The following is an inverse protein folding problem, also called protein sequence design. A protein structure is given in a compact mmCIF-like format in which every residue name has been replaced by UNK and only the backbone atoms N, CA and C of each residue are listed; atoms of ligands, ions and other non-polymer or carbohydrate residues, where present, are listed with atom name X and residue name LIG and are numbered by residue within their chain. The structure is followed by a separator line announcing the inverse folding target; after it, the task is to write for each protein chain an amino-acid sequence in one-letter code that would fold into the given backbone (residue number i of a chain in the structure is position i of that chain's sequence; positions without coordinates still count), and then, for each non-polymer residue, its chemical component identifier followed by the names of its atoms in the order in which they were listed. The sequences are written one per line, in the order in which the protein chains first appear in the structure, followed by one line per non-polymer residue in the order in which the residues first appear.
data_IF_603834847040
#
_entry.id   IF_603834847040
#
_cell.length_a   1.000
_cell.length_b   1.000
_cell.length_c   1.000
_cell.angle_alpha   90.00
_cell.angle_beta   90.00
_cell.angle_gamma   90.00
#
_symmetry.space_group_name_H-M   'P 1'
#
loop_
_entity.id
_entity.type
_entity.pdbx_description
1 polymer ?
#
# COMPACT_ATOMS: atom_id res chain seq x y z
N UNK A 1 -22.52 -27.21 -29.17
CA UNK A 1 -21.81 -25.90 -29.98
C UNK A 1 -22.69 -24.69 -29.00
N UNK A 2 -24.04 -24.47 -29.42
CA UNK A 2 -24.90 -23.21 -29.14
C UNK A 2 -24.50 -23.12 -27.37
N UNK A 3 -24.73 -24.15 -26.76
CA UNK A 3 -24.61 -24.31 -25.30
C UNK A 3 -23.49 -23.50 -25.02
N UNK A 4 -21.61 -23.60 -25.41
CA UNK A 4 -20.79 -23.45 -24.85
C UNK A 4 -20.38 -22.26 -25.55
N UNK A 5 -20.75 -21.63 -26.91
CA UNK A 5 -21.22 -20.10 -26.97
C UNK A 5 -22.10 -19.58 -26.29
N UNK A 6 -22.68 -19.68 -25.94
CA UNK A 6 -23.65 -19.02 -24.77
C UNK A 6 -22.91 -18.69 -23.40
N UNK A 7 -22.30 -19.54 -23.16
CA UNK A 7 -21.72 -19.94 -21.75
C UNK A 7 -20.17 -18.98 -21.75
N UNK A 8 -19.97 -18.40 -22.76
CA UNK A 8 -18.67 -18.16 -23.05
C UNK A 8 -18.23 -16.79 -24.02
N UNK A 9 -19.46 -16.59 -24.64
CA UNK A 9 -19.02 -15.49 -25.81
C UNK A 9 -20.20 -14.35 -25.39
N UNK A 10 -21.56 -14.74 -24.95
CA UNK A 10 -22.35 -13.73 -24.43
C UNK A 10 -21.80 -12.99 -23.12
N UNK A 11 -21.46 -11.72 -22.93
CA UNK A 11 -20.66 -10.78 -22.17
C UNK A 11 -21.84 -10.07 -21.14
N UNK A 12 -23.09 -10.73 -21.32
CA UNK A 12 -24.07 -10.60 -20.36
C UNK A 12 -25.05 -11.88 -19.58
N UNK A 13 -23.98 -13.04 -20.14
CA UNK A 13 -24.41 -14.62 -19.50
C UNK A 13 -23.90 -14.58 -17.90
N UNK A 14 -21.88 -14.57 -18.56
CA UNK A 14 -21.16 -14.89 -17.47
C UNK A 14 -20.52 -13.71 -17.29
N UNK A 15 -20.87 -12.86 -16.29
CA UNK A 15 -20.43 -11.78 -15.33
C UNK A 15 -19.14 -11.73 -14.79
N UNK A 16 -19.03 -13.35 -13.89
CA UNK A 16 -17.45 -13.52 -13.73
C UNK A 16 -16.75 -13.76 -14.52
N UNK A 17 -17.54 -14.68 -15.71
CA UNK A 17 -15.93 -14.88 -16.43
C UNK A 17 -15.34 -13.73 -17.27
N UNK A 18 -16.38 -12.86 -17.41
CA UNK A 18 -15.71 -11.53 -18.14
C UNK A 18 -14.88 -10.24 -17.06
N UNK A 19 -15.14 -10.27 -15.52
CA UNK A 19 -14.35 -10.00 -14.81
C UNK A 19 -12.89 -10.63 -14.61
N UNK A 20 -12.83 -11.66 -14.75
CA UNK A 20 -12.00 -12.28 -14.27
C UNK A 20 -10.64 -12.43 -16.37
N UNK A 21 -11.32 -12.39 -17.03
CA UNK A 21 -10.44 -12.21 -18.22
C UNK A 21 -10.41 -10.45 -18.07
N UNK A 22 -10.73 -10.08 -17.82
CA UNK A 22 -9.92 -8.32 -17.62
C UNK A 22 -9.33 -8.18 -16.93
N UNK A 23 -9.55 -9.06 -15.77
CA UNK A 23 -8.77 -8.47 -14.53
C UNK A 23 -7.37 -9.93 -14.61
N UNK A 24 -6.86 -10.72 -15.98
CA UNK A 24 -5.94 -11.22 -16.17
C UNK A 24 -5.33 -10.65 -17.27
N UNK A 25 -6.10 -9.79 -18.57
CA UNK A 25 -5.40 -8.52 -19.22
C UNK A 25 -5.04 -7.79 -18.37
N UNK A 26 -5.34 -7.02 -17.30
CA UNK A 26 -5.17 -6.07 -16.25
C UNK A 26 -3.28 -6.48 -15.60
N UNK A 27 -3.10 -7.61 -15.08
CA UNK A 27 -2.53 -8.81 -14.86
C UNK A 27 -1.31 -8.73 -15.74
N UNK A 28 -1.44 -9.18 -17.24
CA UNK A 28 -0.74 -8.87 -17.96
C UNK A 28 0.16 -7.60 -18.68
N UNK A 29 -0.54 -6.76 -18.68
CA UNK A 29 -0.47 -5.46 -18.94
C UNK A 29 0.29 -4.61 -18.37
N UNK A 30 0.04 -4.79 -16.63
CA UNK A 30 0.70 -3.96 -15.46
C UNK A 30 1.78 -4.54 -15.60
N UNK A 31 3.02 -5.19 -15.91
CA UNK A 31 4.42 -5.72 -15.77
C UNK A 31 4.90 -5.01 -17.13
N UNK A 32 5.00 -5.32 -17.84
CA UNK A 32 4.93 -4.18 -19.34
C UNK A 32 4.78 -2.81 -19.39
N UNK A 33 3.82 -2.30 -18.22
CA UNK A 33 3.74 -0.57 -18.25
C UNK A 33 4.29 -0.27 -17.33
N UNK A 34 4.69 -1.21 -16.49
CA UNK A 34 5.97 -0.46 -15.26
C UNK A 34 7.11 -1.46 -15.12
N UNK A 35 7.40 -2.00 -16.48
CA UNK A 35 8.89 -2.57 -16.99
C UNK A 35 9.39 -3.28 -15.70
N UNK A 36 8.79 -4.18 -15.69
CA UNK A 36 9.01 -5.91 -14.80
C UNK A 36 8.43 -6.86 -16.04
N UNK A 37 8.82 -8.20 -15.55
CA UNK A 37 8.89 -9.17 -15.74
C UNK A 37 8.72 -10.57 -14.65
N UNK A 38 7.53 -11.29 -14.46
CA UNK A 38 7.15 -12.14 -13.85
C UNK A 38 8.72 -13.49 -14.39
N UNK A 39 9.58 -13.53 -13.28
CA UNK A 39 10.32 -14.38 -13.40
C UNK A 39 9.94 -16.42 -13.48
N UNK A 40 9.25 -16.58 -12.13
CA UNK A 40 8.31 -17.83 -12.02
C UNK A 40 7.28 -17.41 -11.43
N UNK A 41 6.19 -18.62 -11.39
CA UNK A 41 5.25 -18.80 -10.63
C UNK A 41 5.45 -20.34 -10.18
N UNK A 42 4.89 -20.36 -8.67
CA UNK A 42 4.72 -21.59 -8.44
C UNK A 42 3.40 -21.71 -7.70
N UNK A 43 2.67 -22.70 -8.11
CA UNK A 43 1.24 -22.60 -7.33
C UNK A 43 0.99 -24.08 -7.03
N UNK A 44 0.57 -24.06 -5.65
CA UNK A 44 0.13 -25.00 -4.88
C UNK A 44 -1.09 -25.69 -4.54
N UNK A 45 -2.02 -26.64 -5.06
CA UNK A 45 -3.36 -26.76 -4.37
C UNK A 45 -3.44 -27.94 -3.05
N UNK A 46 -4.09 -27.30 -2.28
CA UNK A 46 -4.41 -28.48 -1.32
C UNK A 46 -5.97 -28.74 -1.54
N UNK A 47 -6.55 -29.34 -1.73
CA UNK A 47 -7.73 -29.85 -2.05
C UNK A 47 -8.52 -29.94 -0.64
N UNK A 48 -9.69 -29.52 -0.27
CA UNK A 48 -10.16 -29.84 0.77
C UNK A 48 -11.56 -30.63 1.02
N UNK A 49 -12.35 -30.40 -0.27
CA UNK A 49 -13.86 -31.17 -0.78
C UNK A 49 -13.90 -31.63 -2.16
N UNK A 50 -14.65 -32.19 -2.69
CA UNK A 50 -14.96 -32.73 -3.76
C UNK A 50 -15.95 -32.79 -3.90
N UNK A 51 -17.61 -32.25 -4.05
CA UNK A 51 -18.73 -32.68 -3.75
C UNK A 51 -19.39 -32.73 -5.36
N UNK A 52 -19.70 -34.14 -5.31
CA UNK A 52 -20.16 -34.17 -7.37
C UNK A 52 -21.77 -35.08 -6.68
N UNK A 53 -22.81 -33.23 -8.02
CA UNK A 53 -23.53 -33.93 -7.90
C UNK A 53 -24.07 -33.96 -9.32
N UNK A 54 -25.71 -34.17 -9.94
CA UNK A 54 -25.92 -34.94 -11.30
C UNK A 54 -25.28 -33.66 -11.95
N UNK A 55 -25.60 -32.53 -11.67
CA UNK A 55 -25.47 -31.23 -12.75
C UNK A 55 -24.28 -30.73 -12.75
N UNK A 56 -23.40 -31.10 -11.21
CA UNK A 56 -22.14 -29.90 -10.97
C UNK A 56 -21.26 -30.66 -10.04
N UNK A 57 -19.74 -29.87 -10.06
CA UNK A 57 -19.02 -30.40 -9.31
C UNK A 57 -18.51 -29.71 -8.48
N UNK A 58 -18.09 -29.92 -7.10
CA UNK A 58 -18.38 -28.30 -6.45
C UNK A 58 -16.87 -28.80 -5.47
N UNK A 59 -15.61 -27.80 -5.40
CA UNK A 59 -14.58 -28.32 -5.24
C UNK A 59 -13.74 -27.09 -4.18
N UNK A 60 -13.74 -27.09 -2.65
CA UNK A 60 -13.07 -26.40 -2.13
C UNK A 60 -11.30 -26.70 -2.15
N UNK A 61 -10.88 -25.62 -2.14
CA UNK A 61 -9.56 -25.83 -2.41
C UNK A 61 -8.47 -24.59 -1.90
N UNK A 62 -7.33 -24.71 -1.03
CA UNK A 62 -6.54 -23.70 -0.58
C UNK A 62 -5.42 -23.72 -1.80
N UNK A 63 -5.58 -22.27 -2.86
CA UNK A 63 -4.24 -21.89 -3.56
C UNK A 63 -3.41 -21.34 -2.93
N UNK A 64 -2.01 -22.08 -2.79
CA UNK A 64 -0.67 -21.35 -2.31
C UNK A 64 -0.11 -20.49 -3.83
N UNK A 65 -0.17 -19.58 -4.21
CA UNK A 65 0.91 -18.92 -4.76
C UNK A 65 1.74 -18.38 -4.83
N UNK A 66 3.01 -18.72 -5.32
CA UNK A 66 4.10 -17.65 -5.16
C UNK A 66 5.23 -17.51 -6.18
N UNK A 67 5.27 -16.06 -6.67
CA UNK A 67 5.47 -15.23 -7.44
C UNK A 67 6.85 -14.48 -7.44
N UNK A 68 7.46 -15.14 -8.13
CA UNK A 68 9.05 -14.46 -8.46
C UNK A 68 8.77 -13.34 -9.55
N UNK A 69 9.66 -12.29 -9.25
CA UNK A 69 9.86 -11.15 -9.73
C UNK A 69 10.99 -11.08 -10.62
N UNK A 70 11.76 -10.67 -11.88
CA UNK A 70 12.98 -10.93 -12.53
C UNK A 70 13.90 -9.86 -11.65
N UNK A 71 13.46 -8.93 -11.36
CA UNK A 71 14.75 -8.23 -10.18
C UNK A 71 14.63 -8.67 -8.46
N UNK A 72 13.30 -9.84 -7.91
CA UNK A 72 13.52 -10.14 -6.83
C UNK A 72 13.85 -11.41 -6.49
N UNK A 73 14.54 -11.93 -5.22
CA UNK A 73 15.19 -13.09 -5.13
C UNK A 73 14.03 -14.26 -4.56
N UNK A 74 13.27 -13.49 -3.50
CA UNK A 74 12.23 -14.17 -2.80
C UNK A 74 11.09 -14.27 -3.71
N UNK A 75 10.18 -15.84 -3.21
CA UNK A 75 9.06 -15.61 -3.92
C UNK A 75 7.98 -14.78 -2.78
N UNK A 76 6.60 -14.33 -3.38
CA UNK A 76 5.95 -13.44 -2.65
C UNK A 76 4.84 -14.75 -2.28
N UNK A 77 4.12 -14.96 -1.04
CA UNK A 77 3.10 -16.17 -0.91
C UNK A 77 1.83 -15.32 -0.83
N UNK A 78 0.72 -15.66 -1.89
CA UNK A 78 -0.35 -15.22 -1.61
C UNK A 78 -0.83 -16.38 -1.67
N UNK A 79 -2.28 -16.42 -0.78
CA UNK A 79 -2.96 -17.97 0.01
C UNK A 79 -4.34 -17.17 -0.41
N UNK A 80 -5.34 -18.07 -1.13
CA UNK A 80 -6.17 -17.89 -1.06
C UNK A 80 -7.21 -19.08 -1.02
N UNK A 81 -8.36 -19.03 -0.19
CA UNK A 81 -8.98 -20.18 -0.50
C UNK A 81 -10.41 -19.98 -1.32
N UNK A 82 -10.84 -20.91 -2.07
CA UNK A 82 -11.43 -21.25 -3.11
C UNK A 82 -12.30 -22.27 -3.45
N UNK A 83 -13.40 -21.75 -3.40
CA UNK A 83 -14.55 -22.44 -3.71
C UNK A 83 -15.10 -22.69 -5.72
N UNK A 84 -14.78 -23.66 -6.16
CA UNK A 84 -14.82 -23.57 -7.10
C UNK A 84 -15.91 -24.44 -8.01
N UNK A 85 -17.12 -24.13 -8.63
CA UNK A 85 -18.24 -24.67 -9.00
C UNK A 85 -17.90 -24.88 -10.84
N UNK A 86 -17.96 -26.46 -10.65
CA UNK A 86 -17.62 -26.67 -12.13
C UNK A 86 -18.85 -27.39 -12.98
N UNK A 87 -19.24 -27.30 -14.16
CA UNK A 87 -20.73 -27.58 -14.95
C UNK A 87 -20.02 -28.50 -16.35
N UNK A 88 -20.43 -29.86 -15.97
CA UNK A 88 -20.09 -30.80 -17.09
C UNK A 88 -21.13 -30.40 -18.62
N UNK A 89 -20.54 -30.21 -19.84
CA UNK A 89 -21.10 -29.18 -20.70
C UNK A 89 -19.99 -30.96 -21.98
N UNK A 90 -20.99 -31.60 -22.59
CA UNK A 90 -20.75 -32.57 -23.59
C UNK A 90 -19.50 -33.62 -23.09
N UNK A 91 -19.14 -34.17 -21.77
CA UNK A 91 -18.36 -34.56 -21.14
C UNK A 91 -17.40 -34.14 -20.74
N UNK A 92 -17.16 -32.78 -20.89
CA UNK A 92 -16.00 -31.82 -20.37
C UNK A 92 -16.25 -30.76 -19.21
N UNK A 93 -15.58 -30.63 -18.49
CA UNK A 93 -15.47 -29.94 -16.92
C UNK A 93 -15.12 -28.38 -17.93
N UNK A 94 -15.86 -27.77 -17.36
CA UNK A 94 -15.54 -25.92 -17.32
C UNK A 94 -15.90 -25.68 -16.46
N UNK A 95 -15.60 -24.46 -15.63
CA UNK A 95 -15.42 -23.21 -14.33
C UNK A 95 -16.34 -23.03 -14.73
N UNK A 96 -17.85 -22.91 -13.88
CA UNK A 96 -18.72 -22.19 -13.86
C UNK A 96 -18.22 -20.79 -12.92
N UNK A 97 -17.90 -21.10 -11.87
CA UNK A 97 -17.95 -20.16 -10.63
C UNK A 97 -16.53 -20.63 -10.23
N UNK A 98 -15.76 -19.39 -9.15
CA UNK A 98 -14.82 -19.36 -8.23
C UNK A 98 -14.54 -18.51 -7.64
N UNK A 99 -15.32 -18.65 -6.04
CA UNK A 99 -15.07 -17.94 -5.70
C UNK A 99 -14.28 -17.85 -4.32
N UNK A 100 -13.25 -16.64 -4.43
CA UNK A 100 -12.28 -16.70 -3.44
C UNK A 100 -12.48 -15.04 -2.98
N UNK A 101 -11.64 -14.60 -2.11
CA UNK A 101 -11.45 -13.19 -1.53
C UNK A 101 -9.88 -12.88 -1.89
N UNK A 102 -9.43 -11.12 -2.75
CA UNK A 102 -8.65 -10.73 -2.24
C UNK A 102 -8.78 -9.59 -3.30
N UNK A 103 -7.74 -8.53 -3.11
CA UNK A 103 -7.82 -6.94 -3.06
C UNK A 103 -8.54 -6.64 -4.34
N UNK A 104 -8.43 -7.52 -5.73
CA UNK A 104 -8.71 -7.00 -6.98
C UNK A 104 -10.27 -7.72 -7.10
N UNK A 105 -10.73 -9.04 -6.15
CA UNK A 105 -11.74 -9.65 -5.91
C UNK A 105 -13.15 -8.74 -5.26
N UNK A 106 -12.45 -8.11 -4.36
CA UNK A 106 -13.87 -7.19 -4.28
C UNK A 106 -14.04 -5.83 -4.59
N UNK A 107 -13.58 -5.54 -6.23
CA UNK A 107 -13.69 -5.08 -7.03
C UNK A 107 -15.10 -5.92 -8.08
N UNK A 108 -15.54 -7.11 -7.54
CA UNK A 108 -16.29 -7.94 -8.07
C UNK A 108 -17.99 -7.26 -7.62
N UNK A 109 -18.47 -6.87 -8.82
CA UNK A 109 -20.27 -6.36 -8.46
C UNK A 109 -19.87 -4.97 -8.28
N UNK A 110 -18.77 -4.37 -8.56
CA UNK A 110 -18.52 -2.73 -8.34
C UNK A 110 -18.58 -2.10 -9.53
N UNK A 111 -18.84 -2.94 -10.62
CA UNK A 111 -18.87 -2.50 -11.99
C UNK A 111 -17.53 -1.88 -12.51
N UNK A 112 -16.59 -2.29 -11.92
CA UNK A 112 -14.90 -2.28 -12.49
C UNK A 112 -14.54 -1.93 -13.89
N UNK A 113 -13.92 -0.87 -13.98
CA UNK A 113 -13.19 -0.89 -15.45
C UNK A 113 -11.92 -0.93 -15.40
N UNK A 114 -11.42 -2.48 -16.06
CA UNK A 114 -9.94 -2.64 -15.64
C UNK A 114 -9.66 -1.94 -17.12
N UNK A 115 -10.21 -1.42 -18.28
CA UNK A 115 -9.31 -0.72 -19.14
C UNK A 115 -9.36 0.79 -18.80
N UNK A 116 -9.89 1.11 -18.02
CA UNK A 116 -9.42 2.67 -17.01
C UNK A 116 -8.69 2.19 -16.01
N UNK A 117 -8.52 1.06 -15.15
CA UNK A 117 -7.33 0.64 -14.51
C UNK A 117 -5.83 0.79 -15.51
N UNK A 118 -6.37 0.22 -16.19
CA UNK A 118 -4.64 0.07 -16.68
C UNK A 118 -4.56 1.76 -17.60
N UNK A 119 -5.19 2.41 -17.36
CA UNK A 119 -4.88 3.98 -18.22
C UNK A 119 -4.54 4.51 -17.22
N UNK A 120 -5.35 4.69 -15.99
CA UNK A 120 -4.65 5.49 -14.75
C UNK A 120 -3.01 5.00 -13.97
N UNK A 121 -3.18 3.21 -14.66
CA UNK A 121 -1.45 2.66 -14.70
C UNK A 121 -0.63 3.46 -15.41
N UNK A 122 -0.91 3.49 -16.98
CA UNK A 122 0.04 4.09 -17.71
C UNK A 122 0.60 5.83 -17.32
N UNK A 123 -0.88 6.34 -16.95
CA UNK A 123 -0.65 7.95 -16.51
C UNK A 123 -0.12 8.07 -15.14
N UNK A 124 -0.66 6.92 -14.27
CA UNK A 124 0.57 7.26 -12.82
C UNK A 124 1.96 7.15 -13.25
N UNK A 125 2.38 5.95 -13.50
CA UNK A 125 3.69 5.59 -14.10
C UNK A 125 4.26 6.33 -14.84
N UNK A 126 3.84 7.57 -15.91
CA UNK A 126 4.21 8.55 -16.71
C UNK A 126 4.57 9.73 -15.47
N UNK A 127 3.65 9.81 -15.07
CA UNK A 127 3.85 10.75 -13.98
C UNK A 127 4.86 10.67 -12.96
N UNK A 128 4.76 9.86 -12.27
CA UNK A 128 6.29 8.87 -11.68
C UNK A 128 7.23 9.18 -12.08
N UNK A 129 7.31 8.91 -13.77
CA UNK A 129 8.67 9.56 -14.07
C UNK A 129 8.87 11.12 -14.52
N UNK A 130 7.91 11.54 -14.70
CA UNK A 130 8.14 13.32 -14.42
C UNK A 130 8.38 13.65 -12.88
N UNK A 131 7.90 12.97 -11.90
CA UNK A 131 8.47 13.39 -10.72
C UNK A 131 9.49 13.20 -10.18
N UNK A 132 10.15 12.02 -10.84
CA UNK A 132 11.45 11.90 -10.64
C UNK A 132 12.57 12.83 -11.19
N UNK A 133 11.92 13.42 -12.44
CA UNK A 133 12.81 13.98 -13.42
C UNK A 133 12.77 15.26 -12.61
N UNK A 134 11.62 15.99 -11.99
CA UNK A 134 11.22 17.32 -11.13
C UNK A 134 11.83 16.95 -9.72
N UNK A 135 12.09 16.28 -8.78
CA UNK A 135 12.59 16.19 -7.80
C UNK A 135 14.00 15.92 -7.94
N UNK A 136 14.45 15.25 -8.39
CA UNK A 136 15.73 14.77 -9.10
C UNK A 136 17.04 15.62 -8.37
N UNK A 137 16.86 16.88 -8.56
CA UNK A 137 17.88 17.72 -8.27
C UNK A 137 17.45 18.94 -6.86
N UNK A 138 16.16 18.54 -6.37
CA UNK A 138 15.59 19.33 -5.78
C UNK A 138 16.56 19.73 -4.05
N UNK A 139 17.03 20.69 -3.70
CA UNK A 139 18.34 21.39 -3.12
C UNK A 139 18.07 20.70 -1.76
N UNK A 140 16.27 20.95 -1.19
CA UNK A 140 16.00 20.86 0.04
C UNK A 140 16.37 19.44 0.55
N UNK A 141 15.52 18.05 -0.38
CA UNK A 141 16.15 16.70 -0.59
C UNK A 141 17.83 16.59 0.32
N UNK A 142 18.64 17.67 -0.35
CA UNK A 142 20.11 17.43 -0.01
C UNK A 142 20.42 18.23 1.22
N UNK A 143 20.01 19.09 1.70
CA UNK A 143 20.38 20.04 2.80
C UNK A 143 19.51 19.66 3.78
N UNK A 144 18.47 19.10 4.50
CA UNK A 144 17.55 18.55 5.01
C UNK A 144 18.50 17.68 5.94
N UNK A 145 19.96 16.94 5.77
CA UNK A 145 20.74 16.05 6.30
C UNK A 145 21.66 17.08 7.21
N UNK A 146 21.45 18.34 6.45
CA UNK A 146 22.53 19.42 7.30
C UNK A 146 21.74 20.47 7.58
N UNK A 147 21.74 20.83 8.81
CA UNK A 147 21.58 22.51 9.11
C UNK A 147 20.96 22.40 10.47
N UNK A 148 21.42 23.15 11.44
CA UNK A 148 20.19 24.70 11.62
C UNK A 148 21.05 25.42 11.49
N UNK A 149 20.43 26.77 10.34
CA UNK A 149 19.95 28.34 11.18
C UNK A 149 18.84 27.92 12.11
N UNK A 150 19.41 28.20 13.29
CA UNK A 150 18.38 28.45 14.55
C UNK A 150 18.05 29.52 14.82
N UNK A 151 16.81 29.74 15.40
CA UNK A 151 16.74 30.94 16.76
C UNK A 151 16.96 30.27 17.93
N UNK A 152 17.47 31.16 18.95
CA UNK A 152 18.20 30.43 19.95
C UNK A 152 16.61 29.62 20.64
N UNK A 153 17.52 28.92 21.30
CA UNK A 153 16.48 27.72 22.07
C UNK A 153 15.62 26.63 20.90
N UNK A 154 16.11 26.91 19.27
CA UNK A 154 15.11 25.64 18.53
C UNK A 154 16.10 24.38 18.38
N UNK A 155 15.45 23.10 18.50
CA UNK A 155 16.59 22.01 18.46
C UNK A 155 15.84 21.15 17.78
N UNK A 156 16.65 19.86 16.70
CA UNK A 156 16.19 19.21 16.29
C UNK A 156 16.08 17.51 16.59
N UNK A 157 15.29 16.69 16.44
CA UNK A 157 15.62 15.36 16.76
C UNK A 157 15.11 14.77 15.17
N UNK A 158 16.60 13.96 15.18
CA UNK A 158 16.72 13.11 13.81
C UNK A 158 16.09 11.64 13.55
N UNK A 159 15.40 12.08 12.34
CA UNK A 159 14.38 10.82 11.98
C UNK A 159 15.74 9.54 12.16
N UNK A 160 14.70 8.44 13.07
CA UNK A 160 15.65 7.21 13.01
C UNK A 160 14.69 6.21 11.91
N UNK A 161 15.12 6.20 11.21
CA UNK A 161 14.53 5.52 9.84
C UNK A 161 14.03 3.73 10.52
N UNK A 162 15.46 3.48 11.13
CA UNK A 162 15.20 1.80 11.61
C UNK A 162 14.36 1.78 12.46
N UNK A 163 14.61 2.28 13.03
CA UNK A 163 12.86 2.17 14.44
C UNK A 163 11.64 2.51 13.81
N UNK A 164 11.80 3.37 13.01
CA UNK A 164 10.10 3.83 12.03
C UNK A 164 9.71 2.26 11.50
N UNK A 165 11.03 1.80 10.76
CA UNK A 165 10.68 0.52 9.86
C UNK A 165 10.76 -0.79 10.90
N UNK A 166 11.15 -0.96 11.87
CA UNK A 166 10.86 -2.14 13.02
C UNK A 166 9.77 -1.76 13.49
N UNK A 167 8.77 -0.50 14.05
CA UNK A 167 7.77 -0.08 14.36
C UNK A 167 6.50 -0.86 13.28
N UNK A 168 7.01 -0.41 11.98
CA UNK A 168 6.01 -0.88 11.02
C UNK A 168 6.02 -2.14 10.78
N UNK A 169 7.02 -2.90 10.63
CA UNK A 169 6.83 -4.10 10.70
C UNK A 169 6.67 -4.86 11.61
N UNK A 170 6.19 -4.62 13.18
CA UNK A 170 5.95 -4.93 14.83
C UNK A 170 4.35 -5.24 13.74
N UNK A 171 4.02 -4.22 13.50
CA UNK A 171 2.33 -4.14 13.86
C UNK A 171 1.79 -3.89 12.69
N UNK A 172 2.21 -4.63 11.91
CA UNK A 172 1.62 -5.35 10.32
C UNK A 172 1.79 -6.86 10.46
N UNK A 173 0.91 -7.23 9.54
CA UNK A 173 1.08 -8.98 9.10
C UNK A 173 0.60 -8.72 7.71
N UNK A 174 0.24 -10.02 7.27
CA UNK A 174 -0.58 -10.19 5.84
C UNK A 174 -1.64 -11.30 6.42
N UNK A 175 -2.63 -10.98 7.51
CA UNK A 175 -3.65 -11.81 7.74
C UNK A 175 -4.63 -10.97 8.04
N UNK A 176 -5.18 -10.98 7.24
CA UNK A 176 -7.31 -10.67 7.40
C UNK A 176 -7.27 -9.14 6.99
N UNK A 177 -7.93 -8.73 7.32
CA UNK A 177 -8.65 -7.37 7.89
C UNK A 177 -8.25 -6.51 9.18
N UNK A 178 -8.50 -7.17 9.91
CA UNK A 178 -8.33 -6.54 11.64
C UNK A 178 -6.68 -6.20 11.64
N UNK A 179 -7.03 -4.63 12.42
CA UNK A 179 -5.68 -3.60 12.71
C UNK A 179 -5.97 -3.38 13.97
N UNK A 180 -6.95 -3.94 15.05
CA UNK A 180 -7.71 -3.90 16.06
C UNK A 180 -6.17 -3.84 17.30
N UNK A 181 -5.57 -5.21 17.28
CA UNK A 181 -4.49 -4.99 17.66
C UNK A 181 -2.68 -4.42 17.51
N UNK A 182 -3.35 -4.04 16.49
CA UNK A 182 -2.06 -3.02 16.30
C UNK A 182 -1.21 -1.74 16.80
N UNK A 183 -2.44 -1.34 17.51
CA UNK A 183 -2.34 0.56 18.22
C UNK A 183 -1.74 0.26 19.46
N UNK A 184 -0.59 1.32 19.81
CA UNK A 184 0.32 1.47 20.99
C UNK A 184 -0.94 1.79 21.96
N UNK A 185 -0.30 1.58 22.95
CA UNK A 185 -1.64 2.43 24.03
C UNK A 185 -1.46 4.43 24.11
N UNK A 186 -0.46 4.85 23.33
CA UNK A 186 -0.39 6.31 23.22
C UNK A 186 -1.09 6.91 22.18
N UNK A 187 -1.61 5.65 20.89
CA UNK A 187 -2.84 6.22 19.91
C UNK A 187 -3.56 4.99 19.94
N UNK A 188 -4.74 5.31 20.20
CA UNK A 188 -6.03 4.67 20.65
C UNK A 188 -6.75 4.76 19.39
N UNK A 189 -6.92 3.38 18.97
CA UNK A 189 -7.50 2.42 17.36
C UNK A 189 -8.71 4.00 17.24
N UNK A 190 -9.18 4.16 16.07
CA UNK A 190 -10.53 4.93 15.98
C UNK A 190 -11.42 3.86 15.03
N UNK A 191 -10.97 2.74 14.48
CA UNK A 191 -12.02 1.71 13.99
C UNK A 191 -10.95 1.43 12.39
N UNK A 192 -11.79 0.44 10.90
CA UNK A 192 -11.04 0.11 10.39
C UNK A 192 -10.35 0.89 9.37
N UNK A 193 -10.31 2.29 9.31
CA UNK A 193 -9.62 3.15 8.19
C UNK A 193 -8.63 3.99 8.82
N UNK A 194 -8.02 3.13 9.75
CA UNK A 194 -7.07 3.78 10.67
C UNK A 194 -5.67 3.44 10.06
N UNK A 195 -5.30 4.04 9.03
CA UNK A 195 -3.92 4.15 7.81
C UNK A 195 -2.98 5.33 8.34
N UNK A 196 -3.94 6.33 8.72
CA UNK A 196 -3.27 7.64 8.85
C UNK A 196 -2.66 7.62 10.46
N UNK A 197 -3.13 7.04 11.12
CA UNK A 197 -2.84 6.43 12.87
C UNK A 197 -1.61 5.79 12.77
N UNK A 198 -1.33 4.56 11.76
CA UNK A 198 -0.76 3.67 11.79
C UNK A 198 1.14 4.59 11.28
N UNK A 199 0.55 5.64 9.92
CA UNK A 199 2.02 5.95 9.76
C UNK A 199 2.46 7.13 10.71
N UNK A 200 1.65 7.56 11.45
CA UNK A 200 1.69 8.55 12.21
C UNK A 200 2.24 7.96 13.49
N UNK A 201 2.49 6.74 14.31
CA UNK A 201 2.90 5.86 14.97
C UNK A 201 3.92 5.28 14.42
N UNK A 202 4.03 5.09 12.97
CA UNK A 202 5.57 4.55 12.74
C UNK A 202 6.32 6.04 12.83
N UNK A 203 6.29 6.99 12.06
CA UNK A 203 7.12 8.13 12.18
C UNK A 203 7.49 8.78 13.36
N UNK A 204 6.35 8.55 14.39
CA UNK A 204 6.45 9.08 15.89
C UNK A 204 7.52 8.15 16.56
N UNK A 205 7.71 6.42 15.99
CA UNK A 205 8.43 5.78 16.92
C UNK A 205 10.06 5.91 16.06
N UNK A 206 10.12 6.17 14.98
CA UNK A 206 11.48 6.80 14.34
C UNK A 206 11.86 8.01 15.38
N UNK A 207 11.26 9.16 15.39
CA UNK A 207 11.80 10.34 16.16
C UNK A 207 12.07 9.52 17.83
N UNK A 208 11.79 8.51 18.41
CA UNK A 208 11.96 7.98 19.64
C UNK A 208 10.95 7.55 20.70
N UNK A 209 9.44 8.16 20.06
CA UNK A 209 8.19 7.50 20.61
C UNK A 209 8.13 5.98 21.32
N UNK A 210 7.91 6.29 22.27
CA UNK A 210 7.39 4.98 22.92
C UNK A 210 6.25 4.50 23.72
N UNK A 211 5.90 3.12 23.79
CA UNK A 211 4.88 2.83 24.40
C UNK A 211 4.78 3.18 25.87
N UNK A 212 5.99 3.60 26.26
CA UNK A 212 5.74 4.10 28.01
C UNK A 212 6.17 5.65 27.75
N UNK A 213 6.37 6.20 26.45
CA UNK A 213 6.66 7.94 26.61
C UNK A 213 5.50 8.48 27.06
N UNK A 214 5.40 9.62 28.14
CA UNK A 214 4.72 10.50 28.21
C UNK A 214 4.38 11.45 26.86
N UNK A 215 3.46 11.99 26.64
CA UNK A 215 2.98 13.50 25.85
C UNK A 215 3.93 14.25 25.91
N UNK A 216 5.26 13.79 25.71
CA UNK A 216 6.23 15.36 25.49
C UNK A 216 7.03 15.03 24.21
N UNK A 217 8.34 15.40 23.95
CA UNK A 217 8.74 15.41 22.80
C UNK A 217 8.85 13.21 22.33
N UNK A 218 8.82 13.11 21.32
CA UNK A 218 8.47 13.38 20.08
C UNK A 218 6.78 13.85 19.33
N UNK A 219 6.14 14.01 20.55
CA UNK A 219 4.86 14.43 20.39
C UNK A 219 4.57 16.10 20.71
N UNK A 220 3.70 15.98 19.89
CA UNK A 220 3.06 17.66 20.01
C UNK A 220 1.04 17.42 20.61
N UNK A 221 0.83 18.06 21.28
CA UNK A 221 -0.06 18.62 21.44
C UNK A 221 -1.52 17.87 20.64
N UNK A 222 -0.86 18.30 18.90
CA UNK A 222 -1.85 18.11 17.95
C UNK A 222 -1.47 16.73 17.34
N UNK A 223 -0.31 16.29 17.65
CA UNK A 223 -0.11 14.68 16.79
C UNK A 223 0.11 13.27 17.36
N UNK A 224 -1.20 13.49 18.65
CA UNK A 224 -1.24 12.23 19.17
C UNK A 224 -2.90 11.99 19.26
N UNK A 225 -2.99 10.60 19.30
CA UNK A 225 -4.26 10.19 19.16
C UNK A 225 -5.02 9.59 20.55
N UNK A 226 -5.40 10.61 21.36
CA UNK A 226 -6.23 10.24 22.91
C UNK A 226 -7.74 10.80 23.47
N UNK A 227 -8.04 12.05 21.81
CA UNK A 227 -9.16 12.12 22.32
C UNK A 227 -10.40 11.02 22.13
N UNK A 228 -11.81 10.80 22.48
CA UNK A 228 -12.78 10.32 21.69
C UNK A 228 -13.07 11.67 20.74
N UNK A 229 -12.95 12.75 20.50
CA UNK A 229 -12.89 13.47 20.02
C UNK A 229 -12.25 13.77 18.19
N UNK A 230 -13.43 13.33 17.72
CA UNK A 230 -12.76 12.50 16.59
C UNK A 230 -12.80 13.60 15.35
N UNK A 231 -12.63 14.98 15.85
CA UNK A 231 -12.18 16.06 14.82
C UNK A 231 -11.51 15.98 13.65
N UNK A 232 -12.88 15.82 12.43
CA UNK A 232 -12.03 15.54 11.28
C UNK A 232 -11.00 16.11 10.73
N UNK A 233 -10.89 16.97 11.07
CA UNK A 233 -9.72 18.46 10.57
C UNK A 233 -8.05 18.09 11.20
N UNK A 234 -8.40 16.98 12.65
CA UNK A 234 -6.87 16.63 13.17
C UNK A 234 -5.97 15.55 12.64
N UNK A 235 -4.60 15.72 12.08
CA UNK A 235 -3.85 15.26 11.05
C UNK A 235 -3.84 13.78 11.56
N UNK A 236 -3.70 13.41 12.74
CA UNK A 236 -3.84 12.22 13.07
C UNK A 236 -5.09 11.35 12.53
N UNK A 237 -6.15 11.79 12.28
CA UNK A 237 -7.47 10.91 11.35
C UNK A 237 -7.77 11.47 10.18
N UNK A 238 -7.35 12.01 9.67
CA UNK A 238 -7.13 12.99 8.30
C UNK A 238 -5.95 12.75 7.65
N UNK A 239 -5.82 11.63 6.38
CA UNK A 239 -4.34 11.91 5.36
C UNK A 239 -4.33 13.15 4.89
N UNK A 240 -5.19 14.18 4.78
CA UNK A 240 -4.90 15.26 3.87
C UNK A 240 -3.95 16.06 4.95
N UNK A 241 -4.87 16.12 5.55
CA UNK A 241 -4.42 17.06 6.80
C UNK A 241 -3.15 16.85 7.30
N UNK A 242 -2.52 15.12 7.73
CA UNK A 242 -1.12 14.65 7.98
C UNK A 242 -0.49 15.21 6.33
N UNK A 243 -0.62 15.01 5.51
CA UNK A 243 -0.14 15.63 4.36
C UNK A 243 0.89 17.12 4.88
N UNK A 244 -0.20 17.81 4.72
CA UNK A 244 -0.19 19.34 4.73
C UNK A 244 0.25 19.75 6.07
N UNK A 245 0.56 18.75 6.80
CA UNK A 245 1.14 19.26 8.67
C UNK A 245 2.68 18.76 8.06
N UNK A 246 2.96 18.11 7.40
CA UNK A 246 4.66 17.28 7.58
C UNK A 246 5.11 18.60 6.66
N UNK A 247 4.18 18.77 5.44
CA UNK A 247 4.82 18.95 4.25
C UNK A 247 5.30 21.04 4.68
N UNK A 248 3.61 21.20 5.27
CA UNK A 248 3.35 22.49 5.43
C UNK A 248 4.61 23.26 6.38
N UNK A 249 5.14 22.25 7.68
CA UNK A 249 5.58 22.69 8.25
C UNK A 249 7.58 22.51 8.05
N UNK A 250 7.89 22.08 7.24
CA UNK A 250 9.21 22.60 6.23
C UNK A 250 8.95 23.59 5.87
N UNK A 251 7.75 23.83 4.64
CA UNK A 251 8.26 24.55 3.93
C UNK A 251 7.78 26.53 4.85
N UNK A 252 7.17 26.20 5.84
CA UNK A 252 7.27 27.48 6.85
C UNK A 252 8.25 27.56 8.02
N UNK A 253 8.80 26.64 8.03
CA UNK A 253 9.90 26.12 9.32
C UNK A 253 9.09 26.02 10.58
N UNK A 254 7.87 25.61 10.87
CA UNK A 254 7.33 25.66 12.13
C UNK A 254 7.80 24.26 12.46
N UNK A 255 7.17 24.65 14.13
CA UNK A 255 7.52 23.17 14.84
C UNK A 255 6.99 22.08 14.64
N UNK A 256 7.12 20.81 15.06
CA UNK A 256 6.45 19.45 14.84
C UNK A 256 7.15 18.84 13.59
N UNK A 257 6.87 17.69 13.22
CA UNK A 257 7.57 16.76 11.88
C UNK A 257 7.64 17.60 10.63
N UNK A 258 8.97 17.92 9.94
CA UNK A 258 8.93 18.46 9.11
C UNK A 258 9.28 16.85 7.48
N UNK A 259 8.58 17.71 6.41
CA UNK A 259 8.97 16.70 5.32
C UNK A 259 8.97 17.19 4.10
N UNK A 260 9.19 16.60 3.02
CA UNK A 260 8.41 17.08 1.54
C UNK A 260 8.05 16.18 0.78
N UNK A 261 7.20 16.48 -0.44
CA UNK A 261 6.68 15.91 -1.54
C UNK A 261 8.36 15.19 -2.31
N UNK A 262 8.71 14.07 -2.46
CA UNK A 262 9.75 13.32 -3.05
C UNK A 262 9.61 12.65 -4.54
N UNK A 263 10.50 12.29 -4.92
CA UNK A 263 10.54 11.25 -5.77
C UNK A 263 11.18 9.84 -5.67
N UNK A 264 10.85 8.64 -6.32
CA UNK A 264 11.04 6.97 -6.16
C UNK A 264 12.57 7.22 -6.51
N UNK A 265 13.49 8.02 -6.58
CA UNK A 265 14.88 8.03 -6.27
C UNK A 265 15.76 8.05 -5.62
N UNK A 266 14.63 9.24 -4.58
CA UNK A 266 15.29 9.99 -3.20
C UNK A 266 14.48 9.74 -2.02
N UNK A 267 13.62 8.73 -2.23
CA UNK A 267 12.75 7.88 -1.12
C UNK A 267 13.64 6.48 -0.34
N UNK A 268 13.41 6.59 0.50
CA UNK A 268 13.82 6.13 1.55
C UNK A 268 12.82 5.04 2.44
N UNK A 269 13.50 3.26 2.96
CA UNK A 269 12.80 3.39 4.20
C UNK A 269 12.44 4.50 5.18
N UNK A 270 11.28 4.02 6.13
CA UNK A 270 11.00 5.26 6.85
C UNK A 270 9.66 6.26 6.14
N UNK A 271 9.84 6.40 4.83
CA UNK A 271 9.22 7.42 4.32
C UNK A 271 7.71 7.02 4.42
N UNK A 272 6.79 7.80 3.51
CA UNK A 272 5.51 7.00 3.45
C UNK A 272 4.70 7.91 1.62
N UNK A 273 4.28 6.86 1.70
CA UNK A 273 3.40 7.34 0.11
C UNK A 273 1.83 7.90 0.71
N UNK A 274 1.66 8.95 0.23
CA UNK A 274 0.20 9.45 0.33
C UNK A 274 -0.66 9.45 -1.35
N UNK A 275 -1.17 8.73 -0.88
CA UNK A 275 -2.65 8.58 -1.81
C UNK A 275 -3.87 9.15 -1.54
N UNK A 276 -3.86 10.45 -2.67
CA UNK A 276 -5.39 11.28 -2.85
C UNK A 276 -6.51 10.84 -2.71
N UNK A 277 -6.46 9.50 -3.27
CA UNK A 277 -7.81 8.68 -3.92
C UNK A 277 -9.14 8.71 -2.65
N UNK A 278 -10.10 9.49 -3.20
CA UNK A 278 -11.48 8.76 -2.33
C UNK A 278 -11.69 8.71 -0.80
N UNK A 279 -10.49 10.07 -0.28
CA UNK A 279 -10.92 10.76 1.28
C UNK A 279 -9.61 10.32 1.64
N UNK A 280 -8.80 10.36 0.85
CA UNK A 280 -7.43 9.71 1.07
C UNK A 280 -6.38 8.50 2.23
N UNK A 281 -5.07 7.94 1.27
CA UNK A 281 -4.88 6.88 2.35
C UNK A 281 -3.38 6.74 2.16
N UNK A 282 -2.77 6.53 2.82
CA UNK A 282 -0.89 6.61 3.34
C UNK A 282 -0.76 5.30 3.89
N UNK A 283 0.53 4.75 3.15
CA UNK A 283 1.23 3.43 3.46
C UNK A 283 2.48 4.31 3.79
N UNK A 284 3.26 3.19 4.64
CA UNK A 284 4.26 3.42 5.36
C UNK A 284 5.62 2.51 4.50
N UNK A 285 6.69 3.33 4.07
CA UNK A 285 7.39 2.86 3.24
C UNK A 285 8.28 1.99 4.35
N UNK A 286 8.57 0.51 3.94
CA UNK A 286 9.34 -0.39 4.69
C UNK A 286 10.81 -0.99 3.44
N UNK A 287 10.73 -0.52 2.49
CA UNK A 287 11.93 -1.01 1.46
C UNK A 287 11.65 -0.38 0.01
N UNK A 288 12.73 0.57 -0.05
CA UNK A 288 13.11 0.50 -1.32
C UNK A 288 14.12 0.11 -2.31
N UNK A 289 13.94 -0.52 -3.51
CA UNK A 289 15.34 -0.93 -4.23
C UNK A 289 15.50 -0.37 -5.79
N UNK A 290 16.26 -0.43 -5.83
CA UNK A 290 16.96 -0.79 -7.40
C UNK A 290 16.91 -1.54 -8.42
N UNK A 291 15.65 -1.76 -9.10
CA UNK A 291 15.30 -3.37 -9.80
C UNK A 291 15.83 -3.17 -11.02
N UNK A 292 16.41 -2.00 -11.53
CA UNK A 292 16.92 -2.18 -12.41
C UNK A 292 18.80 -2.16 -13.40
N UNK A 293 19.30 -2.24 -11.63
CA UNK A 293 20.61 -1.94 -11.50
C UNK A 293 20.80 -0.14 -12.04
N UNK A 294 20.30 0.25 -11.89
CA UNK A 294 21.08 2.06 -12.82
C UNK A 294 21.45 3.13 -11.85
N UNK A 295 21.25 2.28 -10.00
CA UNK A 295 21.89 3.24 -9.05
C UNK A 295 20.91 4.33 -8.30
N UNK A 296 19.26 3.63 -8.70
CA UNK A 296 18.26 4.77 -8.26
C UNK A 296 17.37 3.84 -8.21
N UNK A 297 16.18 4.34 -6.97
CA UNK A 297 14.85 3.27 -6.64
C UNK A 297 14.04 3.42 -7.47
N UNK A 298 13.30 2.24 -7.94
CA UNK A 298 12.24 1.48 -8.82
C UNK A 298 11.29 1.43 -7.67
N UNK A 299 10.03 1.68 -8.80
CA UNK A 299 8.74 1.50 -7.97
C UNK A 299 8.37 0.17 -7.69
N UNK A 300 9.11 -0.61 -8.33
CA UNK A 300 9.05 -2.21 -7.90
C UNK A 300 9.72 -2.41 -7.45
N UNK A 301 10.61 -1.87 -6.45
CA UNK A 301 11.38 -2.28 -5.70
C UNK A 301 11.01 -1.56 -3.99
N UNK A 302 9.75 -0.71 -4.27
CA UNK A 302 8.73 -0.37 -2.92
C UNK A 302 8.09 -1.56 -2.17
N UNK A 303 8.62 -1.34 -0.86
CA UNK A 303 7.43 -2.56 -0.51
C UNK A 303 6.97 -1.38 1.20
N UNK A 304 5.83 -1.77 1.34
CA UNK A 304 4.72 -0.83 2.21
C UNK A 304 4.22 -1.98 3.44
N UNK A 305 4.23 -1.24 4.38
CA UNK A 305 3.36 -1.26 5.43
C UNK A 305 1.87 -0.76 5.48
N UNK A 306 0.72 -1.50 5.55
CA UNK A 306 -0.53 -0.56 5.70
C UNK A 306 -1.25 -1.36 6.60
N UNK A 307 -2.34 -0.61 7.53
CA UNK A 307 -3.62 -1.22 7.93
C UNK A 307 -4.62 -1.65 7.06
N UNK A 308 -4.45 -0.71 5.74
CA UNK A 308 -5.60 -1.22 4.98
C UNK A 308 -5.01 -2.59 4.17
N UNK A 309 -5.72 -3.52 4.25
CA UNK A 309 -5.77 -5.46 3.99
C UNK A 309 -4.87 -5.36 4.77
N UNK A 310 -4.24 -4.81 5.90
CA UNK A 310 -3.29 -5.07 6.70
C UNK A 310 -1.79 -5.74 6.34
N UNK A 311 -1.33 -4.91 5.41
CA UNK A 311 0.10 -5.31 4.13
C UNK A 311 1.78 -5.39 5.66
N UNK A 312 1.74 -6.22 4.95
CA UNK A 312 3.62 -6.14 5.89
C UNK A 312 4.41 -6.79 5.00
N UNK A 313 5.56 -5.74 4.20
CA UNK A 313 6.41 -5.43 3.28
C UNK A 313 5.75 -5.80 2.12
N UNK A 314 4.95 -5.55 1.76
CA UNK A 314 3.55 -5.94 0.52
C UNK A 314 4.26 -4.70 -0.83
N UNK A 315 4.34 -5.38 -1.61
CA UNK A 315 4.72 -4.27 -2.88
C UNK A 315 3.52 -3.05 -3.41
N UNK A 316 4.10 -2.21 -3.18
CA UNK A 316 3.19 -1.21 -3.68
C UNK A 316 2.33 -1.14 -4.99
N UNK A 317 3.00 -2.19 -5.83
CA UNK A 317 2.59 -1.93 -6.83
C UNK A 317 1.48 -3.29 -7.37
N UNK A 318 1.37 -4.01 -5.92
CA UNK A 318 0.59 -5.06 -6.17
C UNK A 318 -0.76 -5.01 -5.29
N UNK A 319 -0.70 -3.39 -4.82
CA UNK A 319 -1.94 -3.06 -4.28
C UNK A 319 -2.92 -2.31 -5.16
N UNK A 320 -4.13 -2.55 -5.07
CA UNK A 320 -4.83 -1.74 -5.74
C UNK A 320 -5.12 -0.33 -6.11
N UNK A 321 -3.92 0.42 -5.10
CA UNK A 321 -3.50 2.08 -5.60
C UNK A 321 -3.75 2.54 -6.67
N UNK A 322 -4.47 3.90 -6.80
CA UNK A 322 -4.31 4.20 -8.51
C UNK A 322 -3.26 5.23 -8.33
N UNK A 323 -2.32 4.63 -9.03
CA UNK A 323 0.01 5.29 -8.87
C UNK A 323 -0.32 6.75 -9.55
N UNK A 324 -1.41 7.04 -10.20
CA UNK A 324 -1.71 8.38 -10.29
C UNK A 324 -1.84 9.41 -9.19
N UNK A 325 -2.45 9.65 -8.58
CA UNK A 325 -2.92 9.70 -7.35
C UNK A 325 -1.60 9.89 -5.55
N UNK A 326 -1.12 9.04 -6.57
CA UNK A 326 0.21 8.88 -5.25
C UNK A 326 1.11 10.13 -5.43
N UNK A 327 1.46 10.68 -4.30
CA UNK A 327 2.75 11.57 -3.44
C UNK A 327 3.30 11.11 -2.63
N UNK A 328 4.76 10.82 -3.24
CA UNK A 328 5.65 10.19 -2.26
C UNK A 328 6.41 11.36 -1.24
N UNK A 329 6.62 11.18 -0.21
CA UNK A 329 6.93 12.12 1.14
C UNK A 329 7.87 11.70 1.79
N UNK A 330 8.91 12.58 1.74
CA UNK A 330 10.53 12.36 2.36
C UNK A 330 10.11 13.08 3.80
N UNK A 331 10.48 12.23 5.20
CA UNK A 331 10.37 12.64 6.24
C UNK A 331 12.19 12.96 6.64
N UNK A 332 12.17 13.99 7.42
CA UNK A 332 13.88 14.61 7.98
C UNK A 332 13.71 14.57 9.46
N UNK A 333 13.29 15.70 9.83
CA UNK A 333 13.30 15.54 11.72
C UNK A 333 12.05 15.96 12.30
N UNK A 334 12.06 16.58 13.20
CA UNK A 334 10.96 17.36 14.18
C UNK A 334 11.47 18.51 14.94
N UNK A 335 11.21 19.23 14.48
CA UNK A 335 11.87 20.92 15.04
C UNK A 335 10.70 21.27 16.21
N UNK A 336 11.56 21.54 17.43
CA UNK A 336 10.86 21.45 18.84
C UNK A 336 11.72 22.93 19.59
N UNK A 337 10.90 23.95 20.19
CA UNK A 337 11.15 24.75 21.54
C UNK A 337 11.09 24.82 22.28
N UNK A 338 11.52 24.60 23.53
CA UNK A 338 11.19 24.28 24.73
C UNK A 338 10.17 25.56 25.81
N UNK A 339 10.70 27.08 24.92
CA UNK A 339 10.05 28.43 25.29
C UNK A 339 8.19 28.43 24.41
N UNK A 340 8.00 27.63 23.86
CA UNK A 340 6.63 27.34 23.33
C UNK A 340 6.10 26.19 23.40
#
# INVERSE_FOLDING_TARGET
MELLADFFTDPKSNKFYNFQSKRLEYSIQKPKILEYSIADILTKFDYKSIDINDDSIIVDVVVDKFVKLNFDEKYDPMRSEHRITLKNIDNKLYIEKDEYTDEFMELYGMDCDFDQLIQDLKDGYAKILRDNIKYANDPRIQESELEPSSSPGDYYVSYNRSNAVYYARLYSDNNGHSTSNYNNAQFSSYGTNDCQNFVSQCIWYGFGGRNSANKDLPMTAEWWANKTDTNTNWYWVNTAHFYNYITGNYASDNYGVRGITTSIASLQPGDYVYDTSNGGHVMFVSKVGDTNGDGQNDLGGIEICAHTYNHKDYRLIDTDTNLSNCIFVKVFNFKWNNEF
#
